data_IF_961837406032
#
_entry.id   IF_961837406032
#
_cell.length_a   1.000
_cell.length_b   1.000
_cell.length_c   1.000
_cell.angle_alpha   90.00
_cell.angle_beta   90.00
_cell.angle_gamma   90.00
#
_symmetry.space_group_name_H-M   'P 1'
#
loop_
_entity.id
_entity.type
_entity.pdbx_description
1 polymer ?
#
# COMPACT_ATOMS: atom_id res chain seq x y z
N UNK A 1 1.34 -5.94 26.16
CA UNK A 1 0.56 -4.88 25.60
C UNK A 1 -0.71 -5.37 24.98
N UNK A 2 -1.56 -4.82 25.41
CA UNK A 2 -3.17 -5.84 25.24
C UNK A 2 -3.48 -5.51 24.01
N UNK A 3 -4.20 -6.34 23.43
CA UNK A 3 -4.47 -6.35 22.07
C UNK A 3 -5.82 -4.70 21.58
N UNK A 4 -6.34 -4.77 22.89
CA UNK A 4 -6.73 -3.04 23.21
C UNK A 4 -5.98 -1.96 22.67
N UNK A 5 -4.59 -1.82 22.88
CA UNK A 5 -4.18 -0.96 22.21
C UNK A 5 -3.29 -1.04 20.94
N UNK A 6 -3.92 -1.52 20.20
CA UNK A 6 -3.94 -1.70 18.88
C UNK A 6 -4.74 -1.19 17.94
N UNK A 7 -6.47 -1.19 18.85
CA UNK A 7 -7.52 -0.70 18.44
C UNK A 7 -7.49 0.91 19.00
N UNK A 8 -6.69 1.55 19.41
CA UNK A 8 -6.57 3.37 19.62
C UNK A 8 -7.69 3.50 19.33
N UNK A 9 -9.07 4.22 19.41
CA UNK A 9 -10.22 4.69 19.39
C UNK A 9 -9.55 6.01 18.43
N UNK A 10 -9.19 6.22 17.22
CA UNK A 10 -9.01 7.79 16.31
C UNK A 10 -10.63 7.74 15.94
N UNK A 11 -11.11 8.90 16.05
CA UNK A 11 -12.35 9.28 15.43
C UNK A 11 -12.69 9.12 14.13
N UNK A 12 -12.80 7.97 14.01
CA UNK A 12 -13.41 7.42 12.65
C UNK A 12 -14.05 7.71 12.03
N UNK A 13 -14.55 8.14 10.76
CA UNK A 13 -15.23 9.29 9.97
C UNK A 13 -15.12 10.42 9.74
N UNK A 14 -16.20 11.42 9.52
CA UNK A 14 -16.22 12.50 8.54
C UNK A 14 -15.04 13.71 8.77
N UNK A 15 -14.35 13.37 9.92
CA UNK A 15 -13.50 13.98 10.65
C UNK A 15 -12.07 13.53 10.32
N UNK A 16 -12.02 12.26 10.21
CA UNK A 16 -10.68 12.30 9.78
C UNK A 16 -10.07 12.19 8.44
N UNK A 17 -8.91 13.19 8.47
CA UNK A 17 -8.10 13.37 7.21
C UNK A 17 -7.88 12.53 6.41
N UNK A 18 -8.37 12.92 4.86
CA UNK A 18 -7.54 12.56 3.57
C UNK A 18 -9.00 11.08 3.56
N UNK A 19 -10.32 11.23 4.07
CA UNK A 19 -11.24 10.36 3.70
C UNK A 19 -11.59 10.16 1.88
N UNK A 20 -11.75 9.46 1.46
CA UNK A 20 -12.00 8.45 0.23
C UNK A 20 -10.43 9.00 -0.46
N UNK A 21 -9.54 8.48 -0.19
CA UNK A 21 -8.29 8.78 -0.33
C UNK A 21 -7.75 7.13 -0.14
N UNK A 22 -7.54 6.14 -1.22
CA UNK A 22 -6.69 5.39 -1.18
C UNK A 22 -5.48 4.54 -2.44
N UNK A 23 -4.04 5.02 -1.77
CA UNK A 23 -2.90 4.64 -2.20
C UNK A 23 -2.69 3.41 -2.39
N UNK A 24 -1.94 2.37 -3.48
CA UNK A 24 -1.77 1.21 -3.51
C UNK A 24 0.05 1.55 -3.91
N UNK A 25 0.44 0.94 -2.50
CA UNK A 25 2.39 1.23 -3.37
C UNK A 25 2.67 -0.52 -3.58
N UNK A 26 2.90 -0.37 -4.87
CA UNK A 26 3.62 -1.75 -5.82
C UNK A 26 5.02 -1.71 -6.07
N UNK A 27 5.29 -2.72 -6.17
CA UNK A 27 6.52 -3.09 -6.20
C UNK A 27 6.89 -5.07 -5.59
N UNK A 28 7.87 -4.97 -6.35
CA UNK A 28 9.08 -6.67 -6.38
C UNK A 28 8.86 -6.85 -4.62
N UNK A 29 8.94 -8.05 -3.98
CA UNK A 29 10.30 -8.11 -2.75
C UNK A 29 11.44 -7.60 -3.12
N UNK A 30 12.27 -6.36 -2.13
CA UNK A 30 13.40 -5.99 -2.02
C UNK A 30 13.49 -4.97 -2.32
N UNK A 31 11.87 -4.65 -3.28
CA UNK A 31 12.26 -3.22 -3.84
C UNK A 31 12.12 -1.92 -2.75
N UNK A 32 12.02 -2.39 -1.54
CA UNK A 32 11.94 -0.92 -0.38
C UNK A 32 10.52 -0.17 -0.48
N UNK A 33 9.32 -0.96 -1.01
CA UNK A 33 8.01 -0.12 -0.92
C UNK A 33 7.30 0.21 0.40
N UNK A 34 7.70 -0.88 1.38
CA UNK A 34 7.16 -0.54 2.83
C UNK A 34 7.67 0.74 2.97
N UNK A 35 9.29 1.07 3.18
CA UNK A 35 10.39 1.81 3.69
C UNK A 35 9.34 3.32 3.12
N UNK A 36 9.32 3.12 1.24
CA UNK A 36 8.54 4.12 0.69
C UNK A 36 7.57 4.89 1.60
N UNK A 37 6.48 3.83 1.39
CA UNK A 37 5.01 4.11 1.26
C UNK A 37 5.02 4.52 3.03
N UNK A 38 5.97 4.09 3.87
CA UNK A 38 5.85 4.42 5.45
C UNK A 38 6.51 6.31 5.17
N UNK A 39 7.44 6.64 4.97
CA UNK A 39 8.37 8.22 4.50
C UNK A 39 7.41 9.00 3.91
N UNK A 40 6.52 8.43 3.29
CA UNK A 40 5.19 9.34 2.26
C UNK A 40 4.26 9.34 3.27
N UNK A 41 3.53 8.55 4.08
CA UNK A 41 2.48 8.57 4.78
C UNK A 41 2.44 8.74 5.96
N UNK A 42 2.74 8.00 6.74
CA UNK A 42 3.21 8.47 8.14
C UNK A 42 2.29 9.72 8.47
N UNK A 43 2.99 11.08 8.41
CA UNK A 43 1.71 12.42 8.44
C UNK A 43 0.51 12.22 7.26
N UNK A 44 0.27 11.45 7.10
CA UNK A 44 -1.05 11.94 5.99
C UNK A 44 -2.45 11.14 6.68
N UNK A 45 -2.19 10.45 7.93
CA UNK A 45 -3.61 10.10 8.46
C UNK A 45 -3.90 8.78 7.56
N UNK A 46 -3.06 8.43 7.03
CA UNK A 46 -3.73 7.50 6.15
C UNK A 46 -3.44 5.93 6.39
N UNK A 47 -4.43 4.82 6.36
CA UNK A 47 -4.31 3.46 7.33
C UNK A 47 -3.90 2.34 6.52
N UNK A 48 -2.30 1.61 7.10
CA UNK A 48 -2.03 0.64 6.35
C UNK A 48 -2.89 -0.11 6.66
N UNK A 49 -2.97 -1.27 5.55
CA UNK A 49 -3.70 -2.56 5.69
C UNK A 49 -2.45 -3.39 4.45
N UNK A 50 -1.73 -4.43 5.38
CA UNK A 50 -1.05 -5.19 5.05
C UNK A 50 -1.48 -6.53 6.14
N UNK A 51 -1.71 -7.48 5.50
CA UNK A 51 -1.16 -9.27 6.33
C UNK A 51 0.27 -9.49 6.84
N UNK A 52 0.82 -9.05 6.43
CA UNK A 52 2.45 -9.08 7.10
C UNK A 52 2.92 -8.48 8.08
N UNK A 53 2.14 -7.52 8.58
CA UNK A 53 2.25 -6.76 10.38
C UNK A 53 1.03 -7.80 11.24
N UNK A 54 0.46 -8.40 11.09
CA UNK A 54 0.14 -9.59 11.95
C UNK A 54 1.21 -10.93 11.75
N UNK A 55 1.40 -11.21 10.35
CA UNK A 55 1.81 -12.41 10.23
C UNK A 55 3.36 -12.41 11.52
N UNK A 56 4.21 -11.22 10.92
CA UNK A 56 5.59 -10.70 11.54
C UNK A 56 5.18 -10.65 13.52
N UNK A 57 4.11 -9.92 13.90
CA UNK A 57 3.47 -10.44 15.16
C UNK A 57 3.99 -11.55 15.73
N UNK A 58 2.83 -12.58 14.74
CA UNK A 58 2.37 -13.93 15.69
C UNK A 58 4.33 -14.48 15.86
N UNK A 59 4.43 -14.50 14.84
CA UNK A 59 6.57 -15.37 14.46
C UNK A 59 7.33 -14.70 15.50
N UNK A 60 7.12 -12.89 15.90
CA UNK A 60 7.98 -12.50 17.24
C UNK A 60 7.26 -13.18 18.29
N UNK A 61 6.12 -13.20 18.95
CA UNK A 61 5.02 -13.71 19.73
C UNK A 61 5.64 -15.04 19.86
N UNK A 62 6.57 -16.45 19.04
CA UNK A 62 7.20 -17.34 19.65
C UNK A 62 8.11 -17.26 19.80
N UNK A 63 9.06 -16.15 19.65
CA UNK A 63 10.34 -15.87 20.00
C UNK A 63 11.26 -15.67 18.61
N UNK A 64 10.51 -16.22 17.56
CA UNK A 64 11.19 -16.47 16.08
C UNK A 64 11.96 -15.00 15.66
N UNK A 65 13.09 -14.43 15.86
CA UNK A 65 13.81 -13.02 15.12
C UNK A 65 13.82 -13.53 13.96
N UNK A 66 14.10 -14.12 13.38
CA UNK A 66 14.72 -14.58 11.99
C UNK A 66 14.04 -16.17 11.48
N UNK A 67 13.13 -15.79 10.33
CA UNK A 67 12.24 -17.10 9.48
C UNK A 67 12.31 -16.71 8.28
N UNK A 68 12.48 -18.21 7.18
CA UNK A 68 11.87 -17.97 6.26
C UNK A 68 10.72 -18.54 5.64
N UNK A 69 10.01 -17.37 4.77
CA UNK A 69 8.71 -17.98 4.51
C UNK A 69 8.78 -18.90 3.73
N UNK A 70 7.81 -20.47 3.79
CA UNK A 70 7.78 -20.99 3.44
C UNK A 70 7.18 -21.04 1.96
N UNK A 71 8.09 -21.66 1.00
CA UNK A 71 7.74 -21.54 -0.26
C UNK A 71 6.09 -21.75 -0.88
N UNK A 72 5.58 -22.59 0.08
CA UNK A 72 3.80 -22.69 0.35
C UNK A 72 3.05 -21.60 1.74
N UNK A 73 3.08 -20.92 1.30
CA UNK A 73 3.23 -19.62 2.76
C UNK A 73 1.44 -19.43 2.97
N UNK A 74 0.80 -19.86 2.05
CA UNK A 74 -0.59 -20.44 2.07
C UNK A 74 -1.10 -21.29 3.05
N UNK A 75 -0.14 -22.26 3.06
CA UNK A 75 -0.90 -23.29 4.03
C UNK A 75 -0.24 -23.06 5.61
N UNK A 76 0.51 -21.59 5.65
CA UNK A 76 0.68 -21.69 7.42
C UNK A 76 -0.72 -21.20 7.75
N UNK A 77 -1.08 -22.09 9.03
CA UNK A 77 -2.16 -20.93 9.72
C UNK A 77 -2.24 -19.98 10.42
N UNK A 78 -0.58 -19.27 10.50
CA UNK A 78 -0.41 -17.68 11.01
C UNK A 78 -0.88 -17.12 9.95
N UNK A 79 -0.99 -17.53 8.61
CA UNK A 79 -0.44 -16.42 7.83
C UNK A 79 -2.23 -16.62 7.20
N UNK A 80 -2.70 -17.22 7.17
CA UNK A 80 -4.27 -17.54 7.00
C UNK A 80 -4.87 -16.53 7.75
N UNK A 81 -4.79 -16.58 9.56
CA UNK A 81 -5.20 -16.07 10.65
C UNK A 81 -5.07 -14.14 10.35
N UNK A 82 -3.78 -14.24 10.21
CA UNK A 82 -2.92 -12.98 9.75
C UNK A 82 -4.24 -12.02 8.43
N UNK A 83 -4.13 -13.03 7.37
CA UNK A 83 -5.04 -12.47 6.30
C UNK A 83 -6.51 -12.26 7.04
N UNK A 84 -7.07 -13.07 7.68
CA UNK A 84 -8.35 -12.82 8.29
C UNK A 84 -8.77 -11.60 9.22
N UNK A 85 -7.47 -11.24 10.23
CA UNK A 85 -7.36 -9.84 11.05
C UNK A 85 -7.39 -8.88 10.02
N UNK A 86 -6.57 -8.99 8.98
CA UNK A 86 -6.07 -7.52 7.54
C UNK A 86 -7.69 -7.37 6.95
N UNK A 87 -8.25 -8.69 6.52
CA UNK A 87 -9.43 -8.44 6.04
C UNK A 87 -10.60 -7.30 7.41
N UNK A 88 -10.85 -7.98 8.42
CA UNK A 88 -11.78 -7.29 9.21
C UNK A 88 -11.69 -5.93 9.65
N UNK A 89 -10.12 -5.80 9.19
CA UNK A 89 -9.60 -4.18 9.79
C UNK A 89 -9.63 -3.78 8.29
N UNK A 90 -9.55 -3.75 7.15
CA UNK A 90 -10.20 -3.24 6.17
C UNK A 90 -11.50 -2.38 5.84
N UNK A 91 -12.29 -4.04 6.32
CA UNK A 91 -13.51 -3.91 6.33
C UNK A 91 -14.45 -2.43 7.12
N UNK A 92 -13.58 -2.88 8.39
CA UNK A 92 -13.85 -1.33 9.38
C UNK A 92 -13.54 -0.16 8.77
N UNK A 93 -12.30 -0.06 8.26
CA UNK A 93 -11.48 1.52 7.79
C UNK A 93 -13.18 1.77 6.24
N UNK A 94 -12.95 0.84 5.42
CA UNK A 94 -14.05 1.26 4.50
C UNK A 94 -15.44 1.11 5.12
N UNK A 95 -16.08 1.26 5.77
CA UNK A 95 -16.96 1.32 6.82
C UNK A 95 -17.04 2.99 6.92
N UNK A 96 -15.78 3.69 7.79
CA UNK A 96 -15.63 5.10 7.92
C UNK A 96 -15.29 6.09 6.81
N UNK A 97 -15.12 5.19 5.54
CA UNK A 97 -14.48 5.67 4.40
C UNK A 97 -12.73 6.42 4.55
N UNK A 98 -12.18 6.21 5.81
CA UNK A 98 -10.73 5.88 5.51
C UNK A 98 -9.84 6.27 4.89
N UNK A 99 -9.11 7.12 4.87
CA UNK A 99 -7.86 7.18 3.61
C UNK A 99 -6.74 5.72 3.98
N UNK A 100 -6.71 5.28 3.32
CA UNK A 100 -5.82 3.85 2.83
C UNK A 100 -4.76 3.75 2.28
N UNK A 101 -3.60 2.93 2.80
CA UNK A 101 -2.60 2.39 1.56
C UNK A 101 -2.31 1.23 2.19
N UNK A 102 -2.41 0.55 0.63
CA UNK A 102 -2.43 -0.82 0.25
C UNK A 102 -1.11 -1.21 -0.32
N UNK A 103 -0.38 -1.57 0.73
CA UNK A 103 1.00 -2.68 0.45
C UNK A 103 0.65 -4.00 -0.34
N UNK A 104 1.28 -3.84 -2.03
CA UNK A 104 0.72 -5.10 -2.49
C UNK A 104 2.49 -5.05 -3.44
N UNK A 105 2.18 -6.97 -3.94
CA UNK A 105 3.86 -6.85 -4.82
C UNK A 105 2.89 -6.70 -6.53
N UNK A 106 1.93 -6.93 -6.30
CA UNK A 106 1.51 -6.17 -8.25
C UNK A 106 1.48 -6.90 -8.89
N UNK A 107 2.00 -8.43 -8.52
CA UNK A 107 2.24 -9.82 -9.57
C UNK A 107 1.00 -9.93 -9.66
N UNK A 108 -0.12 -10.19 -9.57
CA UNK A 108 -1.29 -10.45 -9.87
C UNK A 108 -2.33 -9.76 -10.29
N UNK A 109 -2.22 -8.75 -11.49
CA UNK A 109 -3.20 -7.69 -11.75
C UNK A 109 -4.86 -7.69 -11.34
N UNK A 110 -5.60 -9.05 -11.91
CA UNK A 110 -6.92 -9.03 -12.05
C UNK A 110 -7.25 -8.85 -10.48
N UNK A 111 -6.37 -9.02 -9.35
CA UNK A 111 -6.73 -8.60 -7.91
C UNK A 111 -7.04 -6.57 -7.92
N UNK A 112 -5.88 -6.45 -8.41
CA UNK A 112 -5.45 -5.79 -8.01
C UNK A 112 -6.63 -4.46 -8.67
N UNK A 113 -6.76 -4.88 -10.08
CA UNK A 113 -7.71 -4.54 -11.11
C UNK A 113 -9.41 -3.98 -10.12
N UNK A 114 -9.62 -5.48 -9.64
CA UNK A 114 -10.97 -5.80 -9.18
C UNK A 114 -10.96 -4.28 -7.56
N UNK A 115 -9.87 -4.54 -6.82
CA UNK A 115 -9.65 -3.93 -5.54
C UNK A 115 -9.57 -2.15 -5.83
N UNK A 116 -9.38 -1.85 -6.90
CA UNK A 116 -9.63 -0.34 -7.47
C UNK A 116 -10.94 -0.19 -8.14
N UNK A 117 -11.50 -1.30 -8.60
CA UNK A 117 -13.19 -1.10 -8.83
C UNK A 117 -14.01 -0.77 -7.76
N UNK A 118 -13.33 -1.55 -6.71
CA UNK A 118 -13.95 -2.07 -5.42
C UNK A 118 -14.07 -0.52 -4.78
N UNK A 119 -13.29 -0.08 -4.46
CA UNK A 119 -12.50 1.19 -3.66
C UNK A 119 -13.39 2.13 -4.64
N UNK A 120 -13.29 2.61 -6.34
CA UNK A 120 -14.14 3.52 -6.56
C UNK A 120 -15.58 3.55 -6.61
N UNK A 121 -16.05 2.51 -6.77
CA UNK A 121 -17.31 2.00 -6.48
C UNK A 121 -18.33 2.49 -5.09
N UNK A 122 -17.26 2.26 -4.52
CA UNK A 122 -17.27 3.42 -2.90
C UNK A 122 -17.26 4.58 -2.73
N UNK A 123 -16.70 5.12 -3.95
CA UNK A 123 -16.45 6.83 -3.87
C UNK A 123 -14.76 7.06 -4.06
N UNK A 124 -13.68 5.87 -3.74
CA UNK A 124 -12.43 6.52 -3.00
C UNK A 124 -11.68 7.10 -4.88
N UNK A 125 -10.85 7.96 -4.90
CA UNK A 125 -9.93 8.51 -5.20
C UNK A 125 -8.53 7.69 -4.96
N UNK A 126 -8.45 6.60 -6.31
CA UNK A 126 -7.53 5.86 -6.35
C UNK A 126 -6.36 6.04 -6.76
N UNK A 127 -5.13 6.28 -6.46
CA UNK A 127 -3.55 6.32 -7.04
C UNK A 127 -2.57 5.42 -6.72
N UNK A 128 -1.60 4.82 -7.68
CA UNK A 128 -0.55 3.64 -7.79
C UNK A 128 0.76 4.59 -7.64
N UNK A 129 1.23 3.86 -6.83
CA UNK A 129 2.83 4.27 -7.15
C UNK A 129 3.73 3.01 -7.01
N UNK A 130 4.13 2.84 -8.10
CA UNK A 130 5.31 1.37 -8.06
C UNK A 130 6.48 1.81 -7.87
N UNK A 131 7.18 1.45 -7.03
CA UNK A 131 8.60 1.37 -6.29
C UNK A 131 9.45 0.46 -7.18
N UNK A 132 9.83 1.29 -7.96
CA UNK A 132 10.49 0.12 -8.42
C UNK A 132 12.29 0.24 -8.40
N UNK A 133 13.18 -0.62 -8.29
CA UNK A 133 14.52 -0.93 -8.41
C UNK A 133 15.05 -1.97 -9.28
N UNK A 134 16.33 -1.88 -9.23
CA UNK A 134 17.49 -3.32 -10.36
C UNK A 134 16.88 -4.35 -9.47
N UNK A 135 16.80 -5.41 -10.35
CA UNK A 135 17.10 -7.06 -9.70
C UNK A 135 18.15 -7.06 -8.59
N UNK A 136 19.40 -6.77 -9.09
CA UNK A 136 20.28 -7.05 -8.09
C UNK A 136 20.01 -6.38 -6.67
N UNK A 137 19.86 -5.21 -6.48
CA UNK A 137 19.74 -4.25 -5.55
C UNK A 137 18.69 -4.91 -4.56
N UNK A 138 17.66 -5.59 -5.38
CA UNK A 138 16.37 -6.23 -4.63
C UNK A 138 16.67 -7.69 -3.98
N UNK A 139 17.17 -8.22 -4.76
CA UNK A 139 17.63 -9.76 -4.20
C UNK A 139 18.73 -9.52 -3.30
N UNK A 140 19.89 -8.11 -3.09
CA UNK A 140 20.73 -8.62 -1.92
C UNK A 140 20.28 -7.48 -0.71
N UNK A 141 18.93 -6.72 -0.95
CA UNK A 141 18.00 -6.33 0.16
C UNK A 141 17.62 -7.53 0.59
N UNK A 142 16.54 -8.18 -0.29
CA UNK A 142 16.14 -9.52 0.44
C UNK A 142 16.57 -10.83 1.30
N UNK A 143 17.94 -10.65 0.59
CA UNK A 143 19.42 -11.57 1.81
C UNK A 143 19.25 -11.29 2.85
N UNK A 144 19.31 -9.68 3.31
CA UNK A 144 19.54 -8.85 4.61
C UNK A 144 18.19 -9.14 5.38
N UNK A 145 16.94 -9.49 4.95
CA UNK A 145 15.80 -9.35 5.86
C UNK A 145 15.36 -10.52 7.04
N UNK A 146 14.51 -10.46 7.95
CA UNK A 146 14.71 -11.21 8.39
C UNK A 146 14.11 -12.79 8.20
N UNK A 147 12.85 -11.80 7.11
CA UNK A 147 12.08 -12.58 6.31
C UNK A 147 12.61 -12.64 4.55
N UNK A 148 13.71 -13.98 4.68
CA UNK A 148 14.58 -14.11 3.07
C UNK A 148 13.74 -14.80 2.41
N UNK A 149 13.38 -14.69 1.00
CA UNK A 149 13.29 -15.24 -0.20
C UNK A 149 14.56 -15.62 -1.30
N UNK A 150 13.88 -16.44 -1.57
CA UNK A 150 14.89 -17.50 -2.91
C UNK A 150 15.32 -16.26 -3.65
N UNK A 151 16.31 -16.06 -4.00
CA UNK A 151 16.85 -15.13 -5.17
C UNK A 151 16.22 -15.19 -6.50
N UNK A 152 16.09 -16.54 -7.18
CA UNK A 152 15.26 -16.80 -8.75
C UNK A 152 13.85 -16.60 -8.06
N UNK A 153 12.82 -16.92 -7.16
CA UNK A 153 11.83 -15.75 -6.96
C UNK A 153 12.10 -14.70 -6.84
N UNK A 154 12.68 -14.14 -6.21
CA UNK A 154 12.54 -12.47 -6.21
C UNK A 154 12.69 -12.05 -7.75
N UNK A 155 13.78 -12.82 -8.40
CA UNK A 155 13.45 -11.97 -9.98
C UNK A 155 11.71 -12.37 -11.18
N UNK A 156 12.03 -13.60 -10.34
CA UNK A 156 10.46 -13.72 -11.16
C UNK A 156 9.20 -12.50 -10.85
N UNK A 157 9.45 -12.29 -9.42
CA UNK A 157 8.57 -11.48 -9.33
C UNK A 157 8.70 -9.57 -9.61
N UNK A 158 9.90 -9.58 -9.53
CA UNK A 158 10.44 -8.36 -10.70
C UNK A 158 9.80 -8.38 -12.09
N UNK A 159 10.19 -9.53 -13.10
CA UNK A 159 9.70 -10.06 -14.31
C UNK A 159 7.94 -9.67 -13.92
N UNK A 160 7.20 -10.90 -13.22
CA UNK A 160 5.48 -10.46 -13.00
C UNK A 160 4.86 -9.10 -12.86
N UNK A 161 5.78 -8.26 -12.14
CA UNK A 161 5.25 -6.76 -12.06
C UNK A 161 5.52 -5.91 -13.07
N UNK A 162 7.00 -6.29 -13.40
CA UNK A 162 6.97 -5.09 -14.70
C UNK A 162 6.31 -5.30 -16.29
N UNK A 163 5.59 -6.98 -16.25
CA UNK A 163 4.77 -6.95 -17.76
C UNK A 163 3.16 -6.43 -16.89
N UNK A 164 3.31 -6.05 -15.76
CA UNK A 164 1.87 -5.23 -15.46
C UNK A 164 2.02 -3.45 -15.48
N UNK A 165 2.84 -3.12 -15.65
CA UNK A 165 3.12 -1.66 -15.53
C UNK A 165 2.11 -1.03 -16.31
N UNK A 166 1.87 -1.01 -17.64
CA UNK A 166 1.40 -0.52 -18.39
C UNK A 166 -0.51 -0.92 -18.23
N UNK A 167 -0.70 -1.81 -17.95
CA UNK A 167 -1.90 -2.10 -16.92
C UNK A 167 -2.24 -1.13 -15.92
N UNK A 168 -1.08 -1.02 -14.57
CA UNK A 168 -1.63 -0.26 -13.70
C UNK A 168 -1.95 1.11 -13.93
N UNK A 169 -0.96 1.69 -15.28
CA UNK A 169 -0.64 3.01 -15.75
C UNK A 169 -2.22 3.18 -16.64
N UNK A 170 -2.83 2.28 -17.16
CA UNK A 170 -3.88 2.75 -17.99
C UNK A 170 -5.20 2.72 -16.84
N UNK A 171 -4.81 1.53 -15.91
CA UNK A 171 -6.20 1.97 -14.93
C UNK A 171 -6.63 2.98 -13.50
N UNK A 172 -5.51 4.06 -13.80
CA UNK A 172 -5.57 4.76 -12.75
C UNK A 172 -4.94 5.99 -13.46
N UNK A 173 -5.01 5.99 -14.97
CA UNK A 173 -4.65 7.49 -15.68
C UNK A 173 -3.71 8.26 -14.69
N UNK A 174 -3.72 9.73 -14.83
CA UNK A 174 -2.75 11.01 -14.20
C UNK A 174 -2.84 9.91 -12.74
N UNK A 175 -3.45 9.62 -12.13
CA UNK A 175 -2.96 8.87 -10.31
C UNK A 175 -1.93 7.68 -10.43
N UNK A 176 -1.02 7.44 -11.51
CA UNK A 176 0.08 6.39 -11.67
C UNK A 176 1.33 7.13 -11.60
N UNK A 177 2.35 6.96 -10.94
CA UNK A 177 3.73 7.23 -10.61
C UNK A 177 4.73 5.80 -10.35
N UNK A 178 5.69 5.97 -10.64
CA UNK A 178 7.03 5.14 -10.68
C UNK A 178 7.94 5.98 -10.38
N UNK A 179 8.27 5.21 -8.74
CA UNK A 179 10.03 5.38 -7.76
C UNK A 179 10.89 4.84 -8.09
N UNK A 180 11.68 5.26 -8.89
CA UNK A 180 13.23 4.29 -8.69
C UNK A 180 13.81 4.80 -7.14
N UNK A 181 14.03 3.47 -6.62
CA UNK A 181 14.47 3.65 -5.37
C UNK A 181 15.42 2.43 -5.74
N UNK A 182 16.17 2.05 -6.26
CA UNK A 182 17.94 1.68 -7.00
C UNK A 182 18.72 2.25 -6.63
N UNK A 183 18.75 3.40 -5.43
CA UNK A 183 19.69 3.76 -4.75
C UNK A 183 20.15 3.30 -3.57
N UNK A 184 20.72 3.54 -2.73
CA UNK A 184 21.14 3.70 -1.34
C UNK A 184 20.00 4.18 -0.26
N UNK A 185 19.21 5.30 -0.72
CA UNK A 185 17.99 5.74 0.27
C UNK A 185 16.83 5.81 -0.05
N UNK A 186 15.98 5.02 0.22
CA UNK A 186 14.58 5.78 -0.04
C UNK A 186 14.07 7.23 0.29
N UNK A 187 14.84 8.08 1.54
CA UNK A 187 14.16 9.24 1.38
C UNK A 187 14.75 10.36 0.47
N UNK A 188 16.26 9.45 -0.09
CA UNK A 188 16.95 10.56 -1.42
C UNK A 188 16.11 10.34 -2.69
N UNK A 189 15.68 9.06 -2.95
CA UNK A 189 14.73 8.67 -3.98
C UNK A 189 13.11 9.67 -3.98
N UNK A 190 12.64 9.60 -2.60
CA UNK A 190 11.69 10.11 -2.53
C UNK A 190 11.45 11.47 -3.06
N UNK A 191 13.16 12.21 -2.55
CA UNK A 191 13.22 13.93 -2.80
C UNK A 191 13.90 14.01 -4.14
N UNK A 192 14.15 12.95 -5.24
CA UNK A 192 14.94 13.48 -6.13
C UNK A 192 13.93 13.37 -7.29
N UNK A 193 13.52 14.57 -8.36
CA UNK A 193 12.48 14.04 -9.26
C UNK A 193 13.50 13.59 -10.77
N UNK A 194 14.84 13.11 -10.28
CA UNK A 194 15.25 12.17 -11.49
C UNK A 194 14.53 11.02 -11.00
N UNK A 195 14.57 10.43 -9.62
CA UNK A 195 13.98 9.31 -9.52
C UNK A 195 12.19 9.02 -9.58
N UNK A 196 11.66 9.74 -10.10
CA UNK A 196 10.31 10.23 -10.22
C UNK A 196 9.96 10.26 -11.60
N UNK A 197 8.58 9.43 -12.02
CA UNK A 197 8.20 9.65 -12.85
C UNK A 197 6.40 9.54 -12.93
N UNK A 198 5.87 10.98 -13.37
CA UNK A 198 4.19 10.65 -13.13
C UNK A 198 3.71 10.95 -14.70
N UNK A 199 2.54 11.07 -14.90
CA UNK A 199 1.76 11.68 -15.84
C UNK A 199 2.24 13.08 -16.02
N UNK A 200 2.34 14.15 -17.10
CA UNK A 200 2.53 15.24 -17.56
C UNK A 200 3.43 15.64 -17.89
N UNK A 201 3.92 17.04 -17.79
CA UNK A 201 5.30 17.28 -18.77
C UNK A 201 5.94 17.97 -17.29
N UNK A 202 5.28 18.06 -16.36
CA UNK A 202 5.99 18.55 -14.86
C UNK A 202 7.13 17.33 -14.35
N UNK A 203 8.30 17.95 -14.12
CA UNK A 203 8.89 17.19 -13.09
C UNK A 203 8.44 17.44 -11.54
N UNK A 204 8.37 16.01 -10.92
CA UNK A 204 7.76 15.97 -9.19
C UNK A 204 8.69 15.58 -8.70
N UNK A 205 8.90 15.51 -7.56
CA UNK A 205 9.43 14.84 -6.69
C UNK A 205 8.19 13.92 -6.15
N UNK A 206 8.25 12.13 -5.70
CA UNK A 206 7.60 11.24 -4.96
C UNK A 206 6.19 12.27 -4.34
N UNK A 207 7.43 13.34 -3.59
CA UNK A 207 6.48 13.76 -1.82
C UNK A 207 5.58 14.67 -2.45
N UNK A 208 5.83 15.35 -3.69
CA UNK A 208 5.45 16.86 -4.08
C UNK A 208 3.85 16.15 -5.01
N UNK A 209 4.23 14.88 -5.51
CA UNK A 209 3.22 14.23 -6.37
C UNK A 209 2.20 13.80 -5.34
N UNK A 210 2.48 12.92 -4.34
CA UNK A 210 1.55 12.44 -3.63
C UNK A 210 0.96 13.78 -2.59
N UNK A 211 1.46 14.43 -2.09
CA UNK A 211 0.55 15.67 -1.84
C UNK A 211 0.04 16.24 -2.27
N UNK A 212 -0.03 16.74 -3.86
CA UNK A 212 -0.96 16.58 -5.06
C UNK A 212 -2.36 16.18 -5.00
N UNK A 213 -1.58 15.14 -4.68
CA UNK A 213 -2.94 14.09 -4.96
C UNK A 213 -3.79 14.02 -3.81
N UNK A 214 -3.41 13.94 -2.58
CA UNK A 214 -3.76 14.09 -1.50
C UNK A 214 -4.78 15.34 -0.84
N UNK A 215 -4.19 16.46 -1.59
CA UNK A 215 -5.05 17.75 -1.59
C UNK A 215 -6.09 17.94 -2.40
N UNK A 216 -5.83 16.98 -3.53
CA UNK A 216 -6.87 17.34 -4.85
C UNK A 216 -8.58 16.64 -3.67
N UNK A 217 -9.49 17.49 -4.06
CA UNK A 217 -10.84 16.99 -3.22
C UNK A 217 -11.66 15.96 -4.24
N UNK A 218 -12.23 15.00 -3.73
CA UNK A 218 -12.93 14.18 -3.82
C UNK A 218 -14.46 14.22 -3.68
N UNK A 219 -14.90 14.61 -5.01
CA UNK A 219 -16.21 15.01 -4.83
C UNK A 219 -17.10 14.47 -6.65
N UNK A 220 -17.66 13.14 -5.78
CA UNK A 220 -18.31 12.24 -6.71
C UNK A 220 -19.98 12.23 -5.92
N UNK A 221 -20.94 11.58 -6.78
CA UNK A 221 -22.10 11.08 -6.22
C UNK A 221 -21.93 10.01 -4.65
N UNK A 222 -21.04 9.19 -5.08
CA UNK A 222 -20.73 8.14 -3.89
C UNK A 222 -20.24 8.77 -2.45
N UNK A 223 -19.90 9.80 -2.67
CA UNK A 223 -19.23 10.46 -1.52
C UNK A 223 -19.97 11.70 -1.03
N UNK A 224 -20.66 12.08 -1.93
CA UNK A 224 -22.26 13.07 -1.83
C UNK A 224 -23.03 12.57 -0.34
N UNK A 225 -23.62 11.16 -0.95
CA UNK A 225 -24.38 10.28 -0.48
C UNK A 225 -24.11 9.48 0.79
N UNK A 226 -22.59 8.93 0.77
CA UNK A 226 -22.11 9.20 2.32
C UNK A 226 -22.05 9.88 3.03
N UNK A 227 -22.18 11.20 3.03
CA UNK A 227 -21.74 12.13 4.02
C UNK A 227 -23.24 12.85 4.18
N UNK A 228 -24.29 12.74 3.14
CA UNK A 228 -25.79 12.81 3.91
C UNK A 228 -26.14 11.98 4.57
N UNK A 229 -25.92 10.70 4.81
CA UNK A 229 -26.15 9.64 5.61
C UNK A 229 -25.18 9.79 7.26
N UNK A 230 -24.53 10.21 6.89
CA UNK A 230 -23.65 10.92 8.60
C UNK A 230 -23.81 12.15 9.21
N UNK A 231 -24.82 12.99 8.49
CA UNK A 231 -25.26 14.06 8.96
C UNK A 231 -26.89 13.93 9.44
N UNK A 232 -27.62 12.38 9.26
CA UNK A 232 -28.71 12.12 9.83
C UNK A 232 -28.52 11.32 11.36
N UNK A 233 -29.27 11.99 12.20
CA UNK A 233 -29.36 11.33 13.62
C UNK A 233 -29.53 10.17 13.16
N UNK A 234 -29.20 8.97 13.86
CA UNK A 234 -29.48 7.80 14.19
C UNK A 234 -30.69 7.83 15.11
N UNK A 235 -31.93 7.39 14.78
CA UNK A 235 -33.39 7.64 15.39
C UNK A 235 -33.29 6.29 16.37
#
# INVERSE_FOLDING_TARGET
MLLNELFTTLPEGIGDPNIFKALFVLGAPGSGKTTVSRLLTNWAGLRNVTPDQFYEMFKKRRGLKQFRVAPDIESDPEWSHSRTLATTRLEKFLNGRLGLVIDATGRYAPSIQRQVRDLRSLGYDVAILYVKTDVETAVKRQQTRDRQMNPNTVKQFHQDVENNISLYSELVGDNFAVLDNSGNSAQAAINDPANFQSAGPRKFTADQWFRRWLRAPVNNAAVQSWKKSQSQPSV
#
